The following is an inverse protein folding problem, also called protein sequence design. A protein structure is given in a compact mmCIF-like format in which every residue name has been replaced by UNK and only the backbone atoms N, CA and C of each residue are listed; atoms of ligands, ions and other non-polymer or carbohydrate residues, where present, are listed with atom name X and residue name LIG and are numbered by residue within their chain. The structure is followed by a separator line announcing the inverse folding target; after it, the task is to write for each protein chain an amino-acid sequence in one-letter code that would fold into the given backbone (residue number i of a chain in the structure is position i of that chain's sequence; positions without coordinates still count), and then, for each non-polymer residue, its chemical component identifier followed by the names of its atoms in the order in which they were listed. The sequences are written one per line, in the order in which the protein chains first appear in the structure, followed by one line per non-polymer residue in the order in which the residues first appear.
data_IF_194728294311
#
_entry.id   IF_194728294311
#
_cell.length_a   1.000
_cell.length_b   1.000
_cell.length_c   1.000
_cell.angle_alpha   90.00
_cell.angle_beta   90.00
_cell.angle_gamma   90.00
#
_symmetry.space_group_name_H-M   'P 1'
#
loop_
_entity.id
_entity.type
_entity.pdbx_description
1 polymer ?
#
# COMPACT_ATOMS: atom_id res chain seq x y z
N UNK A 1 13.19 18.11 52.53
CA UNK A 1 12.29 18.40 54.43
C UNK A 1 11.52 19.67 54.14
N UNK A 2 10.80 19.86 54.14
CA UNK A 2 9.48 21.00 54.52
C UNK A 2 9.54 22.36 54.09
N UNK A 3 8.36 22.71 53.06
CA UNK A 3 7.49 23.54 53.16
C UNK A 3 7.69 25.08 53.02
N UNK A 4 7.23 25.95 52.52
CA UNK A 4 5.89 26.69 52.42
C UNK A 4 5.21 26.73 51.00
N UNK A 5 4.06 27.16 51.69
CA UNK A 5 2.20 27.14 50.47
C UNK A 5 1.74 28.67 50.56
N UNK A 6 2.08 29.85 49.98
CA UNK A 6 0.70 30.40 49.87
C UNK A 6 0.06 30.27 48.89
N UNK A 7 -1.19 30.90 49.01
CA UNK A 7 -2.25 30.09 48.14
C UNK A 7 -2.78 31.98 48.17
N UNK A 8 -3.00 32.67 46.90
CA UNK A 8 -3.82 33.44 46.81
C UNK A 8 -4.46 33.07 45.18
N UNK A 9 -5.90 33.05 45.38
CA UNK A 9 -6.69 32.67 44.06
C UNK A 9 -6.88 34.41 43.31
N UNK A 10 -6.88 34.61 42.49
CA UNK A 10 -7.84 35.33 41.67
C UNK A 10 -7.71 35.14 40.08
N UNK A 11 -9.25 35.33 39.40
CA UNK A 11 -9.93 35.06 38.59
C UNK A 11 -9.39 35.90 37.11
N UNK A 12 -9.22 35.04 36.20
CA UNK A 12 -9.71 35.29 34.58
C UNK A 12 -8.43 36.51 33.64
N UNK A 13 -8.87 36.47 32.31
CA UNK A 13 -8.10 35.93 31.50
C UNK A 13 -7.07 36.41 30.32
N UNK A 14 -6.80 36.06 29.43
CA UNK A 14 -6.52 36.30 28.02
C UNK A 14 -4.94 36.61 28.03
N UNK A 15 -4.56 36.15 26.98
CA UNK A 15 -3.44 36.18 25.76
C UNK A 15 -2.25 36.85 25.80
N UNK A 16 -0.99 35.96 26.48
CA UNK A 16 -0.24 36.30 26.24
C UNK A 16 0.69 35.10 25.46
N UNK A 17 1.20 35.19 24.17
CA UNK A 17 1.98 33.75 23.23
C UNK A 17 3.42 34.43 23.53
N UNK A 18 3.93 33.45 24.30
CA UNK A 18 5.72 33.42 24.78
C UNK A 18 6.37 32.63 23.50
N UNK A 19 6.65 33.83 22.35
CA UNK A 19 7.54 32.95 21.46
C UNK A 19 8.97 32.42 22.34
N UNK A 20 9.43 31.64 22.15
CA UNK A 20 11.08 30.87 22.87
C UNK A 20 11.70 30.71 21.44
N UNK A 21 12.51 31.26 21.06
CA UNK A 21 13.49 30.79 19.86
C UNK A 21 14.31 30.14 20.77
N UNK A 22 14.87 28.89 20.16
CA UNK A 22 15.84 28.77 20.42
C UNK A 22 17.40 28.99 19.58
N UNK A 23 18.35 29.80 19.82
CA UNK A 23 19.50 30.48 19.38
C UNK A 23 20.36 28.83 18.59
N UNK A 24 20.51 29.05 16.98
CA UNK A 24 21.78 28.19 17.09
C UNK A 24 22.98 28.52 17.63
N UNK A 25 23.84 27.88 17.74
CA UNK A 25 24.81 26.74 16.73
C UNK A 25 25.88 26.12 17.66
N UNK A 26 25.93 24.52 17.51
CA UNK A 26 26.76 23.68 17.86
C UNK A 26 26.58 22.80 16.83
N UNK A 27 27.90 22.99 15.41
CA UNK A 27 27.76 22.27 14.33
C UNK A 27 28.73 20.72 14.94
N UNK A 28 28.12 20.12 13.81
CA UNK A 28 28.87 18.29 14.19
C UNK A 28 28.75 18.18 12.87
N UNK A 29 29.92 18.08 11.48
CA UNK A 29 30.18 17.64 10.83
C UNK A 29 30.58 16.48 10.70
N UNK A 30 29.41 15.73 9.74
CA UNK A 30 29.69 14.58 9.04
C UNK A 30 29.94 13.20 9.68
N UNK A 31 30.02 11.93 8.87
CA UNK A 31 30.10 12.11 7.73
C UNK A 31 28.84 11.53 6.51
N UNK A 32 28.82 12.19 5.57
CA UNK A 32 28.16 11.73 4.29
C UNK A 32 28.46 10.09 4.20
N UNK A 33 27.39 9.63 4.86
CA UNK A 33 27.69 7.67 3.98
C UNK A 33 26.66 7.63 2.99
N UNK A 34 27.68 7.79 2.02
CA UNK A 34 27.15 7.41 0.19
C UNK A 34 26.36 5.94 -0.06
N UNK A 35 25.37 5.99 -0.62
CA UNK A 35 24.50 4.32 -0.65
C UNK A 35 23.07 4.35 -0.92
N UNK A 36 22.75 5.38 -1.23
CA UNK A 36 21.37 5.06 -1.81
C UNK A 36 21.29 5.17 -3.37
N UNK A 37 22.04 4.54 -3.70
CA UNK A 37 21.86 4.78 -5.34
C UNK A 37 21.73 3.48 -6.34
N UNK A 38 21.18 2.27 -6.38
CA UNK A 38 20.66 1.63 -7.35
C UNK A 38 19.78 1.14 -7.57
N UNK A 39 19.03 0.68 -6.10
CA UNK A 39 17.93 0.04 -6.36
C UNK A 39 16.62 0.12 -7.54
N UNK A 40 16.57 1.31 -7.38
CA UNK A 40 15.17 2.10 -8.33
C UNK A 40 15.53 1.83 -9.72
N UNK A 41 16.81 1.33 -10.27
CA UNK A 41 17.10 1.53 -11.76
C UNK A 41 16.28 -0.40 -12.15
N UNK A 42 17.05 -1.03 -11.05
CA UNK A 42 16.83 -2.93 -11.65
C UNK A 42 15.51 -3.21 -11.09
N UNK A 43 14.77 -2.31 -10.42
CA UNK A 43 12.97 -3.02 -10.59
C UNK A 43 12.50 -2.69 -11.30
N UNK A 44 12.40 -1.18 -11.82
CA UNK A 44 11.99 -0.63 -12.87
C UNK A 44 12.57 -1.61 -14.38
N UNK A 45 13.62 -1.90 -14.16
CA UNK A 45 13.99 -2.89 -15.36
C UNK A 45 13.27 -4.61 -15.41
N UNK A 46 13.08 -5.38 -14.51
CA UNK A 46 12.34 -6.37 -14.03
C UNK A 46 11.11 -6.00 -14.10
N UNK A 47 10.27 -5.20 -14.18
CA UNK A 47 9.01 -4.98 -14.50
C UNK A 47 9.22 -4.62 -15.84
N UNK A 48 9.74 -4.10 -16.44
CA UNK A 48 9.78 -4.32 -18.37
C UNK A 48 10.03 -5.57 -18.80
N UNK A 49 10.94 -6.11 -17.98
CA UNK A 49 10.87 -7.63 -18.29
C UNK A 49 9.80 -8.48 -17.71
N UNK A 50 9.09 -8.71 -16.88
CA UNK A 50 8.07 -9.29 -16.34
C UNK A 50 6.67 -8.78 -17.42
N UNK A 51 6.52 -7.78 -17.81
CA UNK A 51 5.67 -6.82 -18.64
C UNK A 51 5.99 -7.28 -19.81
N UNK A 52 7.09 -7.77 -20.02
CA UNK A 52 6.77 -8.26 -21.59
C UNK A 52 6.79 -9.49 -21.78
N UNK A 53 7.14 -10.65 -20.67
CA UNK A 53 6.33 -11.92 -20.48
C UNK A 53 5.04 -12.03 -20.47
N UNK A 54 4.52 -11.14 -19.52
CA UNK A 54 3.04 -11.15 -19.72
C UNK A 54 2.23 -10.49 -20.93
N UNK A 55 2.66 -10.10 -21.88
CA UNK A 55 2.28 -9.23 -23.05
C UNK A 55 2.52 -10.35 -24.04
N UNK A 56 3.72 -11.35 -24.11
CA UNK A 56 4.28 -11.65 -25.43
C UNK A 56 2.97 -13.79 -25.07
N UNK A 57 2.88 -13.74 -23.61
CA UNK A 57 2.45 -15.33 -24.15
C UNK A 57 0.75 -15.34 -24.44
N UNK A 58 0.41 -16.04 -25.04
CA UNK A 58 -0.70 -16.86 -25.06
C UNK A 58 -1.79 -16.85 -23.85
N UNK A 59 -3.11 -16.04 -23.31
CA UNK A 59 -3.83 -16.27 -22.18
C UNK A 59 -3.98 -17.83 -21.93
N UNK A 60 -3.49 -18.58 -22.98
CA UNK A 60 -4.13 -19.91 -22.62
C UNK A 60 -2.97 -20.53 -22.35
N UNK A 61 -1.99 -20.49 -22.59
CA UNK A 61 -1.01 -21.34 -21.61
C UNK A 61 -0.50 -20.50 -20.30
N UNK A 62 0.12 -20.66 -19.28
CA UNK A 62 0.33 -19.84 -18.11
C UNK A 62 1.76 -19.05 -18.04
N UNK A 63 1.68 -17.78 -17.70
CA UNK A 63 3.16 -17.05 -17.66
C UNK A 63 3.78 -17.60 -16.52
N UNK A 64 3.79 -18.74 -15.44
CA UNK A 64 3.52 -18.65 -14.14
C UNK A 64 5.39 -19.49 -14.62
N UNK A 65 5.04 -20.89 -15.61
CA UNK A 65 6.22 -21.15 -15.41
C UNK A 65 7.40 -20.45 -16.23
N UNK A 66 7.29 -19.54 -16.75
CA UNK A 66 8.58 -18.58 -17.47
C UNK A 66 8.76 -17.59 -16.21
N UNK A 67 8.32 -17.27 -15.23
CA UNK A 67 8.73 -16.61 -14.28
C UNK A 67 8.66 -17.21 -13.54
N UNK A 68 9.05 -18.48 -12.87
CA UNK A 68 9.58 -19.10 -11.97
C UNK A 68 11.22 -19.72 -12.57
N UNK A 69 10.96 -19.53 -13.42
CA UNK A 69 12.60 -20.00 -14.53
C UNK A 69 13.20 -18.34 -14.49
N UNK A 70 12.53 -17.28 -14.38
CA UNK A 70 13.50 -16.08 -14.56
C UNK A 70 14.15 -15.94 -13.20
N UNK A 71 13.94 -16.92 -11.92
CA UNK A 71 14.34 -16.45 -10.81
C UNK A 71 14.75 -15.06 -10.24
N UNK A 72 13.60 -14.10 -10.79
CA UNK A 72 13.24 -12.77 -10.12
C UNK A 72 13.04 -12.57 -8.64
N UNK A 73 13.67 -12.09 -7.91
CA UNK A 73 13.34 -12.18 -6.56
C UNK A 73 11.92 -10.92 -6.09
N UNK A 74 10.78 -11.23 -6.01
CA UNK A 74 10.05 -10.82 -5.80
C UNK A 74 9.62 -9.95 -4.46
N UNK A 75 9.50 -8.55 -4.90
CA UNK A 75 9.41 -7.83 -3.58
C UNK A 75 8.01 -6.82 -3.70
N UNK A 76 7.78 -6.00 -2.68
CA UNK A 76 6.45 -5.40 -3.20
C UNK A 76 6.15 -4.32 -4.02
N UNK A 77 7.32 -3.68 -4.38
CA UNK A 77 8.12 -2.32 -4.87
C UNK A 77 7.55 -3.21 -6.49
N UNK A 78 8.10 -4.27 -6.71
CA UNK A 78 8.14 -4.84 -7.92
C UNK A 78 7.15 -4.93 -8.50
N UNK A 79 5.70 -5.62 -7.39
CA UNK A 79 4.87 -6.07 -7.51
C UNK A 79 4.12 -4.72 -7.90
N UNK A 80 3.96 -3.74 -7.28
CA UNK A 80 3.47 -2.35 -7.28
C UNK A 80 3.86 -1.50 -8.44
N UNK A 81 4.92 -1.99 -9.15
CA UNK A 81 5.40 -1.64 -10.63
C UNK A 81 4.63 -2.35 -11.64
N UNK A 82 4.49 -3.62 -11.60
CA UNK A 82 3.82 -4.46 -12.45
C UNK A 82 2.22 -4.13 -12.74
N UNK A 83 1.45 -4.44 -10.97
CA UNK A 83 0.13 -4.17 -11.68
C UNK A 83 -0.28 -3.09 -12.68
N UNK A 84 -0.26 -1.82 -11.95
CA UNK A 84 -0.67 -0.99 -12.73
C UNK A 84 -0.72 -0.53 -13.92
N UNK A 85 0.44 -1.11 -14.37
CA UNK A 85 0.88 -1.58 -15.93
C UNK A 85 0.08 -2.11 -16.79
N UNK A 86 -0.25 -3.22 -16.18
CA UNK A 86 -1.52 -4.47 -16.75
C UNK A 86 -2.92 -4.04 -16.24
N UNK A 87 -3.11 -2.89 -15.59
CA UNK A 87 -4.61 -2.66 -15.38
C UNK A 87 -5.87 -2.23 -15.93
N UNK A 88 -5.47 -1.98 -17.61
CA UNK A 88 -6.32 -2.30 -18.55
C UNK A 88 -6.79 -3.84 -18.68
N UNK A 89 -6.02 -4.60 -18.36
CA UNK A 89 -6.41 -6.48 -18.79
C UNK A 89 -6.17 -6.76 -17.11
N UNK A 90 -7.36 -6.56 -16.49
CA UNK A 90 -7.43 -6.83 -15.21
C UNK A 90 -7.26 -8.02 -14.67
N UNK A 91 -7.60 -9.21 -15.53
CA UNK A 91 -7.03 -11.08 -15.45
C UNK A 91 -6.18 -11.15 -15.33
N UNK A 92 -4.99 -10.29 -16.45
CA UNK A 92 -3.61 -10.51 -16.83
C UNK A 92 -3.40 -9.75 -15.18
N UNK A 93 -3.59 -8.58 -14.85
CA UNK A 93 -3.23 -8.16 -13.55
C UNK A 93 -3.35 -9.30 -11.95
N UNK A 94 -4.89 -9.72 -12.41
CA UNK A 94 -5.23 -10.58 -11.45
C UNK A 94 -4.21 -11.69 -11.14
N UNK A 95 -3.95 -12.57 -12.37
CA UNK A 95 -3.25 -13.79 -12.50
C UNK A 95 -1.76 -13.49 -11.81
N UNK A 96 -1.32 -12.16 -12.00
CA UNK A 96 0.30 -12.21 -11.63
C UNK A 96 0.13 -11.92 -10.22
N UNK A 97 -0.63 -11.41 -9.80
CA UNK A 97 -0.89 -11.21 -8.32
C UNK A 97 -1.33 -12.64 -7.37
N UNK A 98 -2.15 -12.91 -8.17
CA UNK A 98 -2.07 -14.88 -7.31
C UNK A 98 -0.89 -15.86 -7.87
N UNK A 99 -0.03 -15.50 -8.89
CA UNK A 99 1.20 -16.00 -9.15
C UNK A 99 2.21 -15.95 -8.02
N UNK A 100 2.36 -14.00 -7.99
CA UNK A 100 2.86 -13.69 -6.70
C UNK A 100 2.71 -13.93 -5.29
N UNK A 101 1.63 -14.88 -4.93
CA UNK A 101 1.22 -15.16 -3.82
C UNK A 101 1.73 -16.73 -3.62
N UNK A 102 1.91 -17.37 -4.66
CA UNK A 102 2.68 -18.53 -4.95
C UNK A 102 4.27 -18.65 -4.47
N UNK A 103 4.78 -17.58 -4.77
CA UNK A 103 6.03 -17.64 -4.47
C UNK A 103 6.57 -17.90 -3.07
N UNK A 104 7.60 -18.86 -2.71
CA UNK A 104 7.93 -19.26 -0.96
C UNK A 104 8.43 -17.82 -0.15
N UNK A 105 8.91 -17.02 -0.65
CA UNK A 105 9.56 -15.94 -0.21
C UNK A 105 8.50 -14.57 -0.10
N UNK A 106 7.73 -14.37 -0.65
CA UNK A 106 7.19 -13.23 -1.03
C UNK A 106 5.58 -13.13 -0.34
N UNK A 107 4.83 -12.76 0.37
CA UNK A 107 3.93 -12.19 0.90
C UNK A 107 3.51 -10.72 0.58
N UNK A 108 1.92 -10.54 -0.15
CA UNK A 108 1.48 -9.34 -0.42
C UNK A 108 1.65 -8.58 0.46
N UNK A 109 2.07 -7.40 0.63
CA UNK A 109 1.91 -5.96 1.25
C UNK A 109 0.66 -4.93 0.88
N UNK A 110 0.22 -4.31 1.84
CA UNK A 110 -0.67 -3.21 1.86
C UNK A 110 -0.85 -2.44 0.80
N UNK A 111 0.32 -1.99 -0.07
CA UNK A 111 0.30 -1.61 -1.72
C UNK A 111 0.28 -1.91 -2.68
N UNK A 112 0.34 -3.96 -2.74
CA UNK A 112 0.31 -4.58 -3.94
C UNK A 112 -1.32 -4.87 -3.59
N UNK A 113 -2.17 -4.94 -2.31
CA UNK A 113 -3.15 -5.16 -2.25
C UNK A 113 -4.06 -4.07 -2.58
N UNK A 114 -3.74 -2.60 -2.08
CA UNK A 114 -4.61 -1.51 -3.17
C UNK A 114 -4.40 -1.27 -4.05
N UNK A 115 -3.33 -1.85 -4.99
CA UNK A 115 -3.50 -1.89 -6.39
C UNK A 115 -4.10 -2.76 -7.20
N UNK A 116 -4.45 -4.00 -6.35
CA UNK A 116 -5.23 -4.94 -7.17
C UNK A 116 -6.48 -4.97 -6.75
N UNK A 117 -7.23 -3.90 -5.57
CA UNK A 117 -8.64 -3.76 -5.56
C UNK A 117 -8.69 -2.60 -6.54
N UNK A 118 -7.98 -1.56 -6.19
CA UNK A 118 -8.34 -0.30 -7.30
C UNK A 118 -8.45 -0.63 -9.11
N UNK A 119 -7.76 -1.53 -9.35
CA UNK A 119 -8.12 -2.37 -10.84
C UNK A 119 -9.23 -3.03 -10.97
N UNK A 120 -9.45 -3.83 -10.16
CA UNK A 120 -10.51 -4.61 -10.23
C UNK A 120 -11.98 -3.36 -10.00
N UNK A 121 -11.84 -2.44 -8.99
CA UNK A 121 -12.95 -2.07 -8.57
C UNK A 121 -13.33 -0.79 -10.19
N UNK A 122 -12.10 -0.54 -10.74
CA UNK A 122 -11.89 0.25 -11.87
C UNK A 122 -12.33 0.10 -13.06
N UNK A 123 -12.28 -1.70 -13.33
CA UNK A 123 -13.02 -2.50 -14.41
C UNK A 123 -14.31 -3.16 -14.10
N UNK A 124 -14.94 -2.45 -13.08
CA UNK A 124 -16.29 -2.76 -12.90
C UNK A 124 -16.86 -4.16 -12.18
N UNK A 125 -15.18 -4.80 -11.48
CA UNK A 125 -15.76 -6.29 -11.57
C UNK A 125 -15.51 -5.92 -9.81
N UNK A 126 -16.56 -5.70 -9.46
CA UNK A 126 -16.85 -5.54 -7.97
C UNK A 126 -16.97 -6.60 -7.38
N UNK A 127 -17.44 -7.80 -7.54
CA UNK A 127 -17.55 -9.39 -7.38
C UNK A 127 -15.86 -9.71 -7.04
N UNK A 128 -15.23 -9.64 -7.48
CA UNK A 128 -13.97 -9.86 -7.95
C UNK A 128 -13.61 -8.69 -6.57
N UNK A 129 -13.32 -7.56 -6.39
CA UNK A 129 -12.74 -7.15 -5.75
C UNK A 129 -12.95 -7.40 -4.20
N UNK A 130 -14.45 -7.75 -4.20
CA UNK A 130 -14.90 -8.03 -2.71
C UNK A 130 -14.32 -9.16 -2.85
N UNK A 131 -14.31 -10.43 -3.72
CA UNK A 131 -13.41 -11.84 -3.05
C UNK A 131 -12.50 -11.83 -2.86
N UNK A 132 -11.59 -10.66 -3.83
CA UNK A 132 -10.20 -10.56 -2.84
C UNK A 132 -9.79 -9.92 -2.07
N UNK A 133 -10.68 -8.73 -1.13
CA UNK A 133 -10.80 -8.17 -0.36
C UNK A 133 -10.91 -9.38 0.76
N UNK A 134 -11.85 -10.17 1.07
CA UNK A 134 -12.16 -11.50 1.65
C UNK A 134 -11.28 -12.58 1.98
N UNK A 135 -10.46 -12.65 0.47
CA UNK A 135 -9.61 -13.60 0.76
C UNK A 135 -7.96 -12.80 1.77
N UNK A 136 -8.11 -11.63 2.16
CA UNK A 136 -6.84 -11.19 2.63
C UNK A 136 -7.29 -12.17 4.06
N UNK A 137 -6.32 -12.69 4.53
CA UNK A 137 -5.96 -13.54 5.86
C UNK A 137 -6.29 -12.74 7.23
N UNK A 138 -7.37 -13.03 7.85
CA UNK A 138 -7.82 -12.07 9.15
C UNK A 138 -6.79 -12.01 10.12
N UNK A 139 -5.16 -12.77 10.75
CA UNK A 139 -4.38 -12.32 10.96
C UNK A 139 -3.75 -11.24 10.52
N UNK A 140 -3.52 -10.91 9.53
CA UNK A 140 -2.88 -10.27 8.43
C UNK A 140 -4.04 -8.46 7.89
N UNK A 141 -5.13 -8.81 8.01
CA UNK A 141 -5.75 -7.45 8.19
C UNK A 141 -5.53 -6.04 8.48
N UNK A 142 -4.85 -6.00 10.01
CA UNK A 142 -4.77 -4.95 10.85
C UNK A 142 -3.31 -4.59 9.57
N UNK A 143 -2.79 -5.18 9.28
CA UNK A 143 -1.37 -4.83 8.33
C UNK A 143 -2.12 -4.39 7.05
N UNK A 144 -2.46 -5.24 6.53
CA UNK A 144 -2.85 -5.47 5.05
C UNK A 144 -4.03 -4.26 4.46
N UNK A 145 -4.84 -3.83 5.71
CA UNK A 145 -6.00 -2.88 5.31
C UNK A 145 -5.34 -1.37 5.84
N UNK A 146 -5.32 -0.43 4.91
CA UNK A 146 -5.27 0.71 5.58
C UNK A 146 -6.40 1.85 5.07
N UNK A 147 -6.39 2.94 5.85
CA UNK A 147 -7.28 4.40 4.78
C UNK A 147 -7.20 4.07 3.64
N UNK A 148 -6.19 3.94 3.12
CA UNK A 148 -6.04 4.33 1.79
C UNK A 148 -7.10 2.43 1.02
N UNK A 149 -6.89 1.86 1.50
CA UNK A 149 -7.79 0.15 1.06
C UNK A 149 -8.93 0.74 1.17
N UNK A 150 -9.83 1.16 2.44
CA UNK A 150 -11.33 1.89 2.73
C UNK A 150 -11.59 3.06 1.60
N UNK A 151 -10.46 3.83 1.30
CA UNK A 151 -10.95 5.04 0.68
C UNK A 151 -10.92 4.45 -0.82
N UNK A 152 -10.40 3.31 -1.48
CA UNK A 152 -10.31 2.71 -2.35
C UNK A 152 -11.78 2.00 -2.48
N UNK A 153 -11.98 0.89 -1.90
CA UNK A 153 -13.13 0.27 -2.01
C UNK A 153 -14.86 1.01 -1.92
N UNK A 154 -14.72 2.10 -1.00
CA UNK A 154 -15.23 3.17 -1.33
C UNK A 154 -15.91 4.08 -2.31
N UNK A 155 -14.90 4.56 -2.79
CA UNK A 155 -15.07 5.24 -4.27
C UNK A 155 -15.58 4.33 -5.27
N UNK A 156 -14.96 2.98 -5.29
CA UNK A 156 -15.51 2.09 -5.96
C UNK A 156 -16.96 1.52 -5.98
N UNK A 157 -17.32 1.54 -4.86
CA UNK A 157 -18.79 0.89 -4.72
C UNK A 157 -19.69 2.07 -4.93
N UNK A 158 -19.16 3.38 -4.56
CA UNK A 158 -20.17 4.65 -4.60
C UNK A 158 -20.22 4.73 -6.31
N UNK A 159 -19.28 4.69 -7.16
CA UNK A 159 -18.60 4.68 -8.69
C UNK A 159 -19.69 3.74 -9.48
N UNK A 160 -20.57 2.26 -8.62
CA UNK A 160 -20.89 0.74 -9.08
C UNK A 160 -22.52 1.19 -8.73
N UNK A 161 -22.79 1.84 -8.02
CA UNK A 161 -24.08 2.45 -7.31
C UNK A 161 -24.70 0.82 -6.36
N UNK A 162 -23.30 0.65 -5.92
CA UNK A 162 -23.84 -0.43 -4.68
C UNK A 162 -23.28 -0.41 -3.51
N UNK A 163 -24.29 0.50 -2.84
CA UNK A 163 -23.99 1.10 -2.15
C UNK A 163 -24.72 0.26 -0.91
N UNK A 164 -25.58 -1.09 -0.89
CA UNK A 164 -25.48 -2.01 -0.05
C UNK A 164 -24.01 -2.72 0.14
N UNK A 165 -23.39 -2.69 -0.42
CA UNK A 165 -21.89 -3.34 0.11
C UNK A 165 -21.24 -2.20 0.38
N UNK A 166 -21.40 -1.02 0.04
CA UNK A 166 -20.47 0.09 0.46
C UNK A 166 -20.60 0.16 2.12
N UNK A 167 -22.09 -0.09 2.35
CA UNK A 167 -22.33 -0.24 3.95
C UNK A 167 -22.32 -1.29 4.79
N UNK A 168 -21.98 -2.65 4.25
CA UNK A 168 -21.59 -3.93 4.54
C UNK A 168 -20.16 -3.38 5.49
N UNK A 169 -19.12 -3.09 4.06
CA UNK A 169 -17.57 -2.97 4.47
C UNK A 169 -17.97 -1.85 5.47
N UNK A 170 -18.59 -1.15 5.66
CA UNK A 170 -18.22 0.08 6.73
C UNK A 170 -18.08 -0.73 8.40
N UNK A 171 -19.37 -1.22 7.97
CA UNK A 171 -19.45 -2.15 9.30
C UNK A 171 -18.41 -3.52 9.49
N UNK A 172 -17.55 -3.63 8.66
CA UNK A 172 -16.77 -4.90 9.07
C UNK A 172 -15.59 -4.24 9.99
N UNK A 173 -15.20 -3.01 9.33
CA UNK A 173 -14.09 -2.56 10.19
C UNK A 173 -14.00 -1.35 11.42
N UNK A 174 -15.48 -1.26 11.72
CA UNK A 174 -15.81 -0.85 13.00
C UNK A 174 -16.78 -1.45 13.95
#
# INVERSE_FOLDING_TARGET
MRLLRRATNSCAPRDDIIWVQPSESEGISLPESDGLASVGDSCASDAMAIQKILKSHDKSFGFSSVLDECKIQLTENLVVLVLPRNRSDWKLALSFFKWAATQNDYLHGPRAYNEILDILGRMKQVKLMQEMFDEIPKDRQGYAINDKTFAILMNRYAGSHKVQEAIHIFGIIH
#
